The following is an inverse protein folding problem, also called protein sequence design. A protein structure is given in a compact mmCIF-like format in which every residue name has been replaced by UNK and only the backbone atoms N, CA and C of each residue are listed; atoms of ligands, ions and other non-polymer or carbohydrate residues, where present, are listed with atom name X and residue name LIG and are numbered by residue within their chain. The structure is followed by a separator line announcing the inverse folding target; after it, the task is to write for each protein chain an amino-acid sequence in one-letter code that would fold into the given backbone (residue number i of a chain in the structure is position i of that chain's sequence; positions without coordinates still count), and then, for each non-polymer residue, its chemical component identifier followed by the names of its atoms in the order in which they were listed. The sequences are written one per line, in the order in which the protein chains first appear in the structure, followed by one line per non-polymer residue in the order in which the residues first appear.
data_IF_920243934517
#
_entry.id   IF_920243934517
#
_cell.length_a   1.000
_cell.length_b   1.000
_cell.length_c   1.000
_cell.angle_alpha   90.00
_cell.angle_beta   90.00
_cell.angle_gamma   90.00
#
_symmetry.space_group_name_H-M   'P 1'
#
loop_
_entity.id
_entity.type
_entity.pdbx_description
1 polymer ?
#
# COMPACT_ATOMS: atom_id res chain seq x y z
N UNK A 1 1.67 -9.97 -0.38
CA UNK A 1 3.01 -10.21 -0.36
C UNK A 1 3.80 -8.48 -1.05
N UNK A 2 3.98 -7.83 -0.12
CA UNK A 2 5.13 -6.97 -1.04
C UNK A 2 6.30 -6.67 -1.25
N UNK A 3 7.04 -6.35 -2.12
CA UNK A 3 8.19 -5.96 -2.43
C UNK A 3 8.75 -4.71 -2.46
N UNK A 4 9.96 -4.19 -1.90
CA UNK A 4 10.28 -3.25 -1.26
C UNK A 4 11.81 -2.85 -1.88
N UNK A 5 11.82 -2.43 -3.08
CA UNK A 5 13.54 -2.12 -3.53
C UNK A 5 14.18 -1.22 -2.11
N UNK A 6 15.78 -0.95 -2.84
CA UNK A 6 16.22 0.52 -1.66
C UNK A 6 15.65 1.90 -1.63
N UNK A 7 15.69 2.05 -0.46
CA UNK A 7 15.38 4.15 -0.41
C UNK A 7 16.39 4.37 -0.03
N UNK A 8 15.79 5.92 -0.75
CA UNK A 8 17.13 6.88 -0.48
C UNK A 8 16.72 7.62 0.53
N UNK A 9 17.55 8.56 1.58
CA UNK A 9 16.78 9.41 2.39
C UNK A 9 17.08 10.78 1.58
N UNK A 10 16.30 12.03 1.73
CA UNK A 10 16.22 12.83 1.17
C UNK A 10 17.58 13.83 2.29
N UNK A 11 17.65 14.69 1.34
CA UNK A 11 18.39 15.93 2.28
C UNK A 11 17.83 16.85 3.14
N UNK A 12 16.37 16.73 3.26
CA UNK A 12 15.22 17.12 4.51
C UNK A 12 14.85 16.82 5.42
N UNK A 13 15.63 15.80 5.55
CA UNK A 13 15.63 14.41 6.63
C UNK A 13 14.03 13.89 7.25
N UNK A 14 12.71 14.28 6.32
CA UNK A 14 11.74 14.12 6.56
C UNK A 14 11.14 13.26 4.67
N UNK A 15 11.58 13.23 4.09
CA UNK A 15 10.93 12.08 2.96
C UNK A 15 12.38 11.46 2.52
N UNK A 16 11.51 10.23 1.80
CA UNK A 16 12.28 9.20 1.47
C UNK A 16 12.23 9.34 -0.22
N UNK A 17 13.04 8.65 -0.79
CA UNK A 17 13.03 8.30 -2.51
C UNK A 17 13.01 6.59 -2.77
N UNK A 18 12.03 6.00 -3.37
CA UNK A 18 12.16 4.90 -3.77
C UNK A 18 13.22 4.94 -4.93
N UNK A 19 14.33 4.14 -4.62
CA UNK A 19 15.53 3.76 -5.78
C UNK A 19 14.97 2.38 -6.55
N UNK A 20 13.98 1.67 -7.34
CA UNK A 20 12.85 0.98 -8.00
C UNK A 20 12.12 0.95 -7.84
N UNK A 21 11.31 -0.06 -8.54
CA UNK A 21 9.95 -0.58 -8.43
C UNK A 21 9.18 -0.80 -6.97
N UNK A 22 8.69 -0.44 -6.28
CA UNK A 22 7.92 -1.28 -5.02
C UNK A 22 6.31 -1.79 -6.09
N UNK A 23 6.08 -3.29 -5.51
CA UNK A 23 5.14 -3.97 -5.84
C UNK A 23 4.61 -4.67 -4.74
N UNK A 24 3.28 -4.34 -4.48
CA UNK A 24 2.54 -5.14 -3.57
C UNK A 24 1.20 -5.87 -4.55
N UNK A 25 1.43 -7.60 -4.29
CA UNK A 25 0.55 -8.49 -4.66
C UNK A 25 0.07 -9.18 -3.78
N UNK A 26 -1.46 -9.25 -3.95
CA UNK A 26 -2.51 -9.64 -3.36
C UNK A 26 -3.21 -10.67 -3.68
N UNK A 27 -3.71 -11.94 -3.36
CA UNK A 27 -5.45 -12.54 -3.75
C UNK A 27 -6.77 -11.65 -3.53
N UNK A 28 -7.75 -12.34 -3.99
CA UNK A 28 -9.13 -11.48 -3.45
C UNK A 28 -9.65 -12.92 -3.90
N UNK A 29 -10.22 -13.86 -3.02
CA UNK A 29 -11.32 -15.10 -2.99
C UNK A 29 -12.73 -13.96 -3.07
N UNK A 30 -13.02 -14.49 -4.50
CA UNK A 30 -14.90 -14.11 -4.75
C UNK A 30 -15.06 -15.39 -4.45
N UNK A 31 -16.45 -15.40 -4.53
CA UNK A 31 -17.37 -16.68 -3.95
C UNK A 31 -16.87 -17.83 -5.07
N UNK A 32 -16.62 -18.17 -6.03
CA UNK A 32 -16.36 -18.68 -7.18
C UNK A 32 -14.83 -19.14 -7.79
N UNK A 33 -14.03 -17.69 -7.37
CA UNK A 33 -12.96 -17.28 -8.87
C UNK A 33 -12.02 -16.50 -7.46
N UNK A 34 -10.88 -16.94 -7.68
CA UNK A 34 -10.15 -16.41 -7.42
C UNK A 34 -8.85 -15.31 -8.45
N UNK A 35 -9.08 -13.57 -7.92
CA UNK A 35 -8.37 -12.90 -8.37
C UNK A 35 -6.99 -12.34 -8.00
N UNK A 36 -5.96 -12.40 -8.93
CA UNK A 36 -4.75 -11.93 -8.37
C UNK A 36 -5.01 -10.55 -8.76
N UNK A 37 -4.35 -9.76 -8.03
CA UNK A 37 -4.01 -8.08 -8.31
C UNK A 37 -3.16 -8.10 -7.86
N UNK A 38 -2.02 -6.61 -8.50
CA UNK A 38 -0.81 -6.51 -8.21
C UNK A 38 -0.95 -4.47 -8.69
N UNK A 39 -0.11 -3.92 -7.80
CA UNK A 39 -0.07 -2.91 -7.61
C UNK A 39 1.55 -2.35 -7.45
N UNK A 40 1.72 -1.39 -8.65
CA UNK A 40 2.91 -1.16 -8.95
C UNK A 40 3.29 -0.12 -8.60
N UNK A 41 4.03 0.95 -7.81
CA UNK A 41 4.96 2.21 -7.72
C UNK A 41 6.05 1.92 -8.14
N UNK A 42 5.74 3.51 -9.05
CA UNK A 42 7.15 3.78 -9.70
C UNK A 42 8.23 4.22 -8.64
N UNK A 43 9.01 3.73 -9.55
CA UNK A 43 10.76 4.57 -9.18
C UNK A 43 10.83 5.55 -8.69
N UNK A 44 11.68 6.68 -8.14
CA UNK A 44 11.56 7.62 -8.05
C UNK A 44 10.24 8.71 -6.91
N UNK A 45 9.77 7.83 -6.88
CA UNK A 45 8.23 8.14 -5.84
C UNK A 45 9.03 8.26 -4.73
N UNK A 46 8.46 9.50 -4.41
CA UNK A 46 8.87 10.19 -2.84
C UNK A 46 7.90 10.48 -1.89
N UNK A 47 7.78 10.01 -0.34
CA UNK A 47 6.98 9.73 0.33
C UNK A 47 7.59 10.26 1.72
N UNK A 48 6.68 10.49 2.75
CA UNK A 48 7.48 11.25 3.82
C UNK A 48 6.65 10.12 5.03
N UNK A 49 5.58 8.91 4.44
CA UNK A 49 4.92 8.29 5.18
C UNK A 49 3.77 9.48 6.32
N UNK A 50 3.15 10.53 5.88
CA UNK A 50 2.50 11.96 6.39
C UNK A 50 1.23 11.41 6.25
N UNK A 51 0.44 10.50 5.68
CA UNK A 51 -0.63 9.89 5.75
C UNK A 51 -1.11 9.11 6.43
N UNK A 52 0.06 8.38 7.60
CA UNK A 52 -0.04 8.09 8.78
C UNK A 52 -0.49 8.45 9.92
N UNK A 53 -1.18 8.86 10.63
CA UNK A 53 -1.49 9.72 11.78
C UNK A 53 -0.66 9.41 12.89
N UNK A 54 0.47 10.60 13.49
CA UNK A 54 1.81 10.17 13.97
C UNK A 54 1.61 9.85 15.53
N UNK A 55 0.24 10.07 15.32
CA UNK A 55 -0.58 8.60 16.71
C UNK A 55 -0.20 7.54 16.62
N UNK A 56 -0.30 6.93 15.75
CA UNK A 56 0.34 5.31 15.39
C UNK A 56 1.50 5.14 15.36
N UNK A 57 2.35 6.29 15.02
CA UNK A 57 4.12 5.89 14.83
C UNK A 57 4.20 5.42 16.47
N UNK A 58 2.91 5.97 17.40
CA UNK A 58 3.92 5.60 18.76
C UNK A 58 3.18 3.86 19.24
N UNK A 59 2.62 3.28 18.46
CA UNK A 59 1.54 1.97 18.51
C UNK A 59 2.42 0.88 17.88
N UNK A 60 2.85 1.28 16.50
CA UNK A 60 3.41 0.45 15.50
C UNK A 60 4.65 0.95 15.13
N UNK A 61 5.38 -0.42 15.21
CA UNK A 61 6.56 -0.60 14.51
C UNK A 61 6.84 0.65 13.08
N UNK A 62 7.81 1.22 13.07
CA UNK A 62 7.56 2.50 11.79
C UNK A 62 8.34 1.56 10.66
N UNK A 63 8.66 0.07 10.45
CA UNK A 63 8.48 -1.08 9.47
C UNK A 63 7.92 -1.70 9.22
N UNK A 64 6.67 -1.73 10.25
CA UNK A 64 5.36 -1.98 10.21
C UNK A 64 4.08 -1.07 9.63
N UNK A 65 4.60 0.14 9.60
CA UNK A 65 3.62 1.06 8.72
C UNK A 65 4.48 1.35 7.63
N UNK A 66 5.88 1.28 7.36
CA UNK A 66 6.30 1.89 6.29
C UNK A 66 5.90 1.07 5.18
N UNK A 67 5.72 -0.06 4.60
CA UNK A 67 5.51 -0.65 3.48
C UNK A 67 3.57 -0.38 3.29
N UNK A 68 3.18 -0.42 4.46
CA UNK A 68 1.49 -0.20 3.57
C UNK A 68 1.65 1.40 3.73
N UNK A 69 2.32 2.11 3.87
CA UNK A 69 2.19 3.71 3.79
C UNK A 69 2.56 4.13 2.98
N UNK A 70 3.74 3.45 1.77
CA UNK A 70 4.04 3.60 0.38
C UNK A 70 2.89 3.53 -0.48
N UNK A 71 2.22 2.45 -0.22
CA UNK A 71 0.91 2.30 -1.98
C UNK A 71 -0.49 3.13 -0.79
N UNK A 72 -0.68 3.61 0.22
CA UNK A 72 -1.21 4.38 0.64
C UNK A 72 -0.79 5.84 -0.03
N UNK A 73 0.25 6.08 0.22
CA UNK A 73 0.59 7.42 -0.16
C UNK A 73 0.63 7.34 -1.49
N UNK A 74 1.08 6.61 -2.31
CA UNK A 74 0.41 6.66 -3.83
C UNK A 74 -0.85 6.81 -4.45
N UNK A 75 -1.52 6.01 -3.87
CA UNK A 75 -3.11 5.95 -3.92
C UNK A 75 -3.52 7.60 -3.75
N UNK A 76 -3.14 7.97 -2.55
CA UNK A 76 -3.49 9.62 -2.52
C UNK A 76 -3.03 10.65 -3.26
N UNK A 77 -1.80 10.58 -3.48
CA UNK A 77 -1.09 11.62 -4.65
C UNK A 77 -1.76 11.51 -5.87
N UNK A 78 -2.20 10.40 -6.43
CA UNK A 78 -2.79 9.82 -7.64
C UNK A 78 -4.23 9.83 -7.30
N UNK A 79 -5.19 10.23 -6.70
CA UNK A 79 -6.20 10.55 -6.09
C UNK A 79 -7.13 9.33 -6.83
N UNK A 80 -6.42 8.57 -6.49
CA UNK A 80 -6.73 6.23 -6.28
C UNK A 80 -6.89 6.49 -7.71
N UNK A 81 -6.08 6.87 -8.88
CA UNK A 81 -6.12 6.43 -10.56
C UNK A 81 -5.19 6.08 -10.28
N UNK A 82 -4.53 4.82 -10.47
CA UNK A 82 -3.13 4.13 -10.74
C UNK A 82 -3.24 2.49 -11.37
N UNK A 83 -2.55 2.53 -11.98
CA UNK A 83 -2.55 1.11 -12.88
C UNK A 83 -2.34 -0.20 -11.80
N UNK A 84 -3.71 -0.52 -11.29
CA UNK A 84 -3.59 -1.66 -10.75
C UNK A 84 -3.67 -2.78 -11.47
N UNK A 85 -3.19 -3.79 -11.72
CA UNK A 85 -2.98 -4.97 -12.65
C UNK A 85 -3.87 -6.10 -11.95
N UNK A 86 -4.11 -6.84 -12.78
CA UNK A 86 -5.42 -8.11 -12.34
C UNK A 86 -4.25 -9.19 -13.36
N UNK A 87 -4.31 -10.43 -12.84
CA UNK A 87 -3.62 -11.47 -13.18
C UNK A 87 -4.71 -11.77 -14.62
N UNK A 88 -4.15 -12.63 -15.44
CA UNK A 88 -5.47 -13.29 -16.58
C UNK A 88 -4.76 -14.20 -16.59
N UNK A 89 -5.35 -15.90 -16.42
CA UNK A 89 -5.07 -17.05 -16.05
C UNK A 89 -4.61 -17.49 -17.68
N UNK A 90 -5.68 -17.46 -18.27
CA UNK A 90 -6.26 -17.81 -19.65
C UNK A 90 -4.89 -17.41 -21.00
N UNK A 91 -4.43 -16.49 -20.80
CA UNK A 91 -3.31 -15.62 -21.62
C UNK A 91 -2.02 -15.76 -20.84
N UNK A 92 -1.84 -15.79 -19.29
CA UNK A 92 -0.40 -15.66 -18.33
C UNK A 92 0.20 -14.43 -18.93
N UNK A 93 -0.64 -13.50 -18.54
CA UNK A 93 -0.56 -12.14 -18.56
C UNK A 93 -0.83 -11.19 -17.86
N UNK A 94 -0.71 -9.96 -17.17
CA UNK A 94 -0.98 -8.71 -16.46
C UNK A 94 -1.75 -7.96 -16.99
N UNK A 95 -3.15 -7.72 -16.92
CA UNK A 95 -3.86 -6.41 -17.53
C UNK A 95 -4.49 -5.60 -16.60
N UNK A 96 -3.93 -4.05 -16.77
CA UNK A 96 -4.19 -3.54 -16.30
C UNK A 96 -6.57 -3.19 -15.73
N UNK A 97 -6.43 -2.66 -14.60
CA UNK A 97 -7.66 -2.38 -14.37
C UNK A 97 -7.84 -1.27 -13.71
N UNK A 98 -8.51 -0.32 -14.48
CA UNK A 98 -8.58 1.48 -14.47
C UNK A 98 -9.81 1.83 -13.40
N UNK A 99 -9.94 0.89 -12.37
CA UNK A 99 -10.97 1.22 -11.20
C UNK A 99 -10.23 2.10 -10.29
N UNK A 100 -11.16 3.20 -10.16
CA UNK A 100 -10.47 4.01 -9.08
C UNK A 100 -10.62 3.55 -7.98
N UNK A 101 -9.37 3.66 -7.09
CA UNK A 101 -9.38 3.34 -5.64
C UNK A 101 -10.30 4.65 -5.09
N UNK A 102 -11.00 3.68 -4.23
CA UNK A 102 -11.77 4.62 -3.28
C UNK A 102 -11.14 5.25 -1.86
N UNK A 103 -10.83 6.09 -1.25
CA UNK A 103 -10.06 6.39 -0.01
C UNK A 103 -10.33 5.15 1.10
N UNK A 104 -11.36 4.73 1.15
CA UNK A 104 -11.73 3.19 1.76
C UNK A 104 -11.09 1.79 1.43
N UNK A 105 -10.76 2.02 0.38
CA UNK A 105 -10.19 0.95 -0.57
C UNK A 105 -8.59 1.02 -0.09
N UNK A 106 -8.55 2.44 -0.31
CA UNK A 106 -6.93 2.37 0.33
C UNK A 106 -6.93 2.29 1.76
N UNK A 107 -7.34 2.70 2.61
CA UNK A 107 -7.19 2.22 4.22
C UNK A 107 -7.49 0.41 4.22
N UNK A 108 -8.29 0.38 3.76
CA UNK A 108 -8.55 -1.65 3.48
C UNK A 108 -6.75 -2.05 3.12
N UNK A 109 -6.78 -1.58 1.87
CA UNK A 109 -5.32 -2.13 2.06
C UNK A 109 -4.36 -1.87 2.39
N UNK A 110 -4.04 -0.87 3.34
CA UNK A 110 -2.98 -0.61 4.14
C UNK A 110 -3.47 -1.12 5.75
N UNK A 111 -4.68 -2.03 5.70
CA UNK A 111 -4.96 -2.94 7.10
C UNK A 111 -4.50 -4.07 6.60
N UNK A 112 -4.80 -4.75 5.37
CA UNK A 112 -4.37 -6.10 4.98
C UNK A 112 -2.94 -6.27 4.74
N UNK A 113 -2.18 -4.73 4.45
CA UNK A 113 -0.57 -5.33 4.48
C UNK A 113 -0.35 -5.48 5.66
N UNK A 114 -1.06 -4.52 6.43
CA UNK A 114 0.06 -4.62 8.23
C UNK A 114 -0.51 -5.78 8.83
N UNK A 115 -1.68 -6.69 8.46
CA UNK A 115 -2.50 -8.21 8.74
C UNK A 115 -1.21 -9.06 7.98
N UNK A 116 -0.81 -8.68 6.73
CA UNK A 116 0.53 -9.84 6.06
C UNK A 116 1.69 -9.42 6.55
N UNK A 117 1.84 -8.47 7.42
CA UNK A 117 3.74 -7.83 8.39
C UNK A 117 3.15 -8.90 9.45
N UNK A 118 1.74 -9.27 10.08
CA UNK A 118 1.79 -9.99 11.73
C UNK A 118 1.30 -8.87 13.05
N UNK A 119 1.26 -7.62 12.13
CA UNK A 119 0.34 -6.77 12.96
C UNK A 119 -0.90 -7.26 13.46
N UNK A 120 -0.69 -7.73 15.16
CA UNK A 120 -1.91 -7.96 15.78
C UNK A 120 -3.18 -7.20 15.55
N UNK A 121 -4.73 -8.04 15.67
CA UNK A 121 -5.95 -7.33 15.21
C UNK A 121 -6.04 -6.08 15.83
N UNK A 122 -5.68 -6.07 17.10
CA UNK A 122 -6.28 -4.70 17.99
C UNK A 122 -5.19 -3.68 17.15
N UNK A 123 -3.92 -3.53 16.92
CA UNK A 123 -3.33 -2.34 16.57
C UNK A 123 -3.77 -2.59 15.00
N UNK A 124 -4.04 -2.68 14.61
CA UNK A 124 -4.40 -3.20 12.85
C UNK A 124 -5.94 -2.41 13.28
N UNK A 125 -6.83 -2.37 13.93
CA UNK A 125 -7.98 -1.89 13.84
C UNK A 125 -8.00 -0.61 14.40
N UNK A 126 -6.87 -0.11 15.39
CA UNK A 126 -6.96 1.17 15.82
C UNK A 126 -6.23 2.32 14.68
N UNK A 127 -5.12 1.72 14.03
CA UNK A 127 -4.86 1.74 12.27
C UNK A 127 -5.55 2.13 11.42
N UNK A 128 -6.05 1.28 10.76
CA UNK A 128 -7.20 1.46 10.06
C UNK A 128 -8.30 2.09 10.87
N UNK A 129 -8.84 2.53 11.82
CA UNK A 129 -9.95 3.71 12.50
C UNK A 129 -9.23 4.78 12.25
N UNK A 130 -7.63 5.42 12.55
CA UNK A 130 -6.81 6.61 12.34
C UNK A 130 -6.76 7.10 10.65
N UNK A 131 -6.50 6.04 10.27
CA UNK A 131 -6.21 6.78 8.96
C UNK A 131 -7.93 7.04 7.88
N UNK A 132 -9.07 6.33 8.75
CA UNK A 132 -10.26 6.18 7.93
C UNK A 132 -11.19 7.93 8.26
N UNK A 133 -10.70 8.23 9.42
CA UNK A 133 -11.00 9.80 9.87
C UNK A 133 -10.11 11.06 9.45
N UNK A 134 -8.70 10.39 8.84
CA UNK A 134 -7.36 11.50 8.67
C UNK A 134 -7.69 11.71 6.90
#
# INVERSE_FOLDING_TARGET
MAQLPPQEFLSDFRRFRLRGEATYTWRLQRTEKEDIFRLPVGDGFEHDFASVPRLLWALISPLDLGVGSIFHDWLYRNGGVVNTLRWDPDNGTWIPVSTPWTRKDADRLFARIMREQGVSSLRRKLAYTAVHWF
#
